data_IF_791398334652
#
_entry.id   IF_791398334652
#
_cell.length_a   1.000
_cell.length_b   1.000
_cell.length_c   1.000
_cell.angle_alpha   90.00
_cell.angle_beta   90.00
_cell.angle_gamma   90.00
#
_symmetry.space_group_name_H-M   'P 1'
#
loop_
_entity.id
_entity.type
_entity.pdbx_description
1 polymer ?
#
# COMPACT_ATOMS: atom_id res chain seq x y z
N UNK A 1 -0.79 6.17 9.09
CA UNK A 1 -1.50 6.61 10.75
C UNK A 1 -2.20 5.52 11.56
N UNK A 2 -1.59 5.95 12.67
CA UNK A 2 -2.84 4.60 13.73
C UNK A 2 -2.98 5.42 14.55
N UNK A 3 -4.25 6.13 15.77
CA UNK A 3 -4.58 6.29 16.79
C UNK A 3 -3.61 7.68 17.00
N UNK A 4 -3.60 8.53 16.19
CA UNK A 4 -3.36 9.86 16.69
C UNK A 4 -1.11 9.60 16.10
N UNK A 5 -0.93 8.67 15.63
CA UNK A 5 0.42 8.67 15.34
C UNK A 5 0.97 7.83 13.80
N UNK A 6 2.36 7.53 13.27
CA UNK A 6 2.25 6.33 12.50
C UNK A 6 2.98 5.31 12.95
N UNK A 7 3.01 4.47 12.12
CA UNK A 7 3.80 3.19 11.74
C UNK A 7 5.04 3.10 11.28
N UNK A 8 5.82 2.52 11.54
CA UNK A 8 7.39 3.09 10.83
C UNK A 8 8.08 1.66 10.77
N UNK A 9 8.28 1.00 9.58
CA UNK A 9 9.45 0.30 9.89
C UNK A 9 11.21 0.49 10.02
N UNK A 10 11.73 0.57 10.83
CA UNK A 10 12.76 0.49 11.01
C UNK A 10 13.66 -0.67 11.41
N UNK A 11 14.23 -1.37 10.32
CA UNK A 11 14.18 -3.12 10.63
C UNK A 11 15.27 -2.50 11.79
N UNK A 12 15.69 -3.92 12.82
CA UNK A 12 14.95 -5.23 12.92
C UNK A 12 13.23 -4.99 13.38
N UNK A 13 13.35 -3.65 13.88
CA UNK A 13 11.37 -3.41 14.38
C UNK A 13 10.58 -2.19 13.73
N UNK A 14 9.39 -2.84 13.94
CA UNK A 14 7.90 -2.19 13.72
C UNK A 14 7.77 -1.32 14.67
N UNK A 15 7.86 -0.34 14.43
CA UNK A 15 7.66 1.24 15.73
C UNK A 15 6.16 1.43 15.42
N UNK A 16 5.40 2.12 16.27
CA UNK A 16 4.54 3.33 16.32
C UNK A 16 5.26 4.32 17.20
N UNK A 17 5.07 5.50 16.40
CA UNK A 17 5.67 6.66 16.85
C UNK A 17 4.68 7.79 16.79
N UNK A 18 4.29 8.17 18.11
CA UNK A 18 3.75 9.37 18.23
C UNK A 18 4.44 10.60 18.96
N UNK A 19 3.84 11.62 18.00
CA UNK A 19 3.97 13.21 18.31
C UNK A 19 2.63 13.48 19.60
N UNK A 20 2.82 14.15 20.59
CA UNK A 20 1.66 14.36 21.55
C UNK A 20 1.37 16.08 21.72
N UNK A 21 2.18 16.94 21.64
CA UNK A 21 2.50 18.94 21.68
C UNK A 21 2.75 19.19 20.28
N UNK A 22 3.06 18.38 19.40
CA UNK A 22 2.84 19.29 18.14
C UNK A 22 4.26 19.77 17.44
N UNK A 23 5.05 19.15 18.15
CA UNK A 23 6.49 19.97 17.64
C UNK A 23 7.49 19.31 16.69
N UNK A 24 6.54 18.22 16.13
CA UNK A 24 7.14 17.27 14.93
C UNK A 24 8.35 16.02 15.49
N UNK A 25 8.15 16.09 16.98
CA UNK A 25 9.15 14.87 17.63
C UNK A 25 8.42 14.21 17.94
N UNK A 26 8.69 12.92 17.75
CA UNK A 26 8.07 11.35 18.62
C UNK A 26 8.13 11.40 20.21
N UNK A 27 7.09 11.50 20.91
CA UNK A 27 7.20 11.60 22.33
C UNK A 27 7.01 10.04 22.93
N UNK A 28 6.20 9.36 21.95
CA UNK A 28 5.67 7.75 21.98
C UNK A 28 6.48 7.07 21.22
N UNK A 29 7.41 6.38 21.58
CA UNK A 29 7.61 5.45 21.05
C UNK A 29 7.48 3.80 21.63
N UNK A 30 7.05 2.89 20.84
CA UNK A 30 6.75 1.26 20.86
C UNK A 30 7.17 0.94 20.19
N UNK A 31 7.71 -0.38 20.48
CA UNK A 31 8.21 -1.87 19.13
C UNK A 31 6.84 -2.59 19.17
N UNK A 32 6.00 -2.42 18.09
CA UNK A 32 5.37 -3.10 17.72
C UNK A 32 5.31 -4.89 17.69
N UNK A 33 6.58 -5.00 17.24
CA UNK A 33 7.24 -6.71 16.89
C UNK A 33 8.90 -6.57 16.48
N UNK A 34 9.28 -7.39 16.34
CA UNK A 34 11.17 -7.72 16.21
C UNK A 34 11.48 -8.74 15.61
N UNK A 35 11.95 -8.76 14.24
CA UNK A 35 12.30 -9.67 13.80
C UNK A 35 12.72 -9.37 12.39
N UNK A 36 12.42 -7.93 11.85
CA UNK A 36 13.00 -7.99 10.40
C UNK A 36 15.16 -8.21 10.25
N UNK A 37 15.26 -9.01 9.09
CA UNK A 37 16.70 -8.97 9.02
C UNK A 37 17.36 -8.31 8.49
N UNK A 38 18.20 -7.90 8.89
CA UNK A 38 19.40 -6.52 8.34
C UNK A 38 20.41 -6.87 8.24
N UNK A 39 20.40 -8.11 7.34
CA UNK A 39 21.72 -8.69 6.57
C UNK A 39 22.09 -7.91 5.17
N UNK A 40 20.75 -8.08 4.57
CA UNK A 40 20.51 -7.41 3.19
C UNK A 40 19.23 -6.40 3.23
N UNK A 41 19.96 -4.98 3.17
CA UNK A 41 18.69 -3.75 3.32
C UNK A 41 18.26 -3.73 2.27
N UNK A 42 18.37 -3.93 1.12
CA UNK A 42 17.56 -3.97 -0.20
C UNK A 42 16.13 -4.91 -0.24
N UNK A 43 16.65 -5.99 0.76
CA UNK A 43 15.21 -6.61 0.99
C UNK A 43 14.54 -6.58 2.44
N UNK A 44 14.06 -5.59 3.05
CA UNK A 44 13.82 -5.73 4.02
C UNK A 44 12.37 -5.44 3.78
N UNK A 45 11.69 -5.17 4.72
CA UNK A 45 9.94 -4.52 4.94
C UNK A 45 9.87 -3.40 4.34
N UNK A 46 8.38 -3.31 3.33
CA UNK A 46 8.26 -1.86 2.69
C UNK A 46 7.07 -2.14 2.69
N UNK A 47 6.33 -1.07 1.63
CA UNK A 47 5.09 -0.41 1.63
C UNK A 47 3.88 -1.05 2.29
N UNK A 48 3.98 0.43 3.73
CA UNK A 48 2.88 0.13 4.57
C UNK A 48 1.57 1.02 3.97
N UNK A 49 0.35 -0.08 3.80
CA UNK A 49 -0.58 0.37 3.35
C UNK A 49 -1.87 0.01 4.74
N UNK A 50 -2.88 0.78 4.66
CA UNK A 50 -3.88 0.20 5.36
C UNK A 50 -5.09 0.34 4.55
N UNK A 51 -5.48 -1.57 4.90
CA UNK A 51 -6.73 -2.06 4.08
C UNK A 51 -8.24 -1.63 4.24
N UNK A 52 -9.31 -2.26 3.72
CA UNK A 52 -10.26 -1.68 4.04
C UNK A 52 -10.75 -2.60 5.22
N UNK A 53 -10.01 -3.69 5.44
CA UNK A 53 -9.96 -4.37 6.38
C UNK A 53 -10.22 -4.33 7.37
N UNK A 54 -8.83 -3.04 8.15
CA UNK A 54 -8.80 -2.32 9.33
C UNK A 54 -7.43 -3.15 9.44
N UNK A 55 -6.75 -3.90 8.44
CA UNK A 55 -5.50 -4.42 8.59
C UNK A 55 -4.53 -3.42 7.97
N UNK A 56 -3.12 -3.39 8.77
CA UNK A 56 -1.74 -2.84 7.92
C UNK A 56 -1.79 -3.82 7.46
N UNK A 57 -1.64 -3.90 5.75
CA UNK A 57 -0.39 -4.95 4.56
C UNK A 57 1.11 -4.05 4.41
N UNK A 58 1.83 -5.25 4.18
CA UNK A 58 3.00 -5.07 3.94
C UNK A 58 3.94 -6.10 3.08
N UNK A 59 4.83 -5.62 2.09
CA UNK A 59 5.50 -6.46 1.65
C UNK A 59 6.95 -6.60 2.66
N UNK A 60 7.57 -7.76 2.26
CA UNK A 60 9.30 -8.07 2.28
C UNK A 60 10.07 -8.53 1.69
N UNK A 61 11.04 -8.35 1.30
CA UNK A 61 12.39 -8.63 0.35
C UNK A 61 12.90 -10.02 0.77
N UNK A 62 13.43 -11.07 -0.30
CA UNK A 62 13.93 -12.12 0.44
C UNK A 62 14.99 -12.38 1.66
N UNK A 63 15.37 -11.09 2.33
CA UNK A 63 15.87 -11.05 4.05
C UNK A 63 14.73 -11.57 4.63
N UNK A 64 13.58 -11.40 4.37
CA UNK A 64 12.31 -11.99 4.98
C UNK A 64 12.53 -11.44 6.53
N UNK A 65 11.73 -12.45 7.35
CA UNK A 65 11.73 -12.26 8.99
C UNK A 65 11.54 -13.50 9.63
N UNK A 66 12.42 -13.47 10.69
CA UNK A 66 12.66 -14.73 11.61
C UNK A 66 12.01 -13.83 13.13
N UNK A 67 11.09 -14.40 14.07
CA UNK A 67 10.98 -13.68 15.16
C UNK A 67 9.60 -14.53 15.97
N UNK A 68 9.08 -13.42 16.90
CA UNK A 68 8.43 -13.66 17.39
C UNK A 68 7.11 -12.88 17.54
N UNK A 69 6.03 -12.57 17.35
CA UNK A 69 4.91 -11.60 17.11
C UNK A 69 3.29 -12.53 18.17
N UNK A 70 3.05 -11.74 18.76
CA UNK A 70 1.77 -12.68 19.32
C UNK A 70 1.93 -13.60 20.27
N UNK A 71 2.91 -13.76 20.62
CA UNK A 71 3.18 -15.17 21.53
C UNK A 71 3.77 -16.16 20.20
N UNK A 72 3.34 -16.29 19.00
CA UNK A 72 3.74 -17.08 18.15
C UNK A 72 4.50 -16.93 16.75
N UNK A 73 5.48 -17.82 16.79
CA UNK A 73 6.48 -17.70 16.07
C UNK A 73 6.46 -17.21 14.59
N UNK A 74 7.09 -17.03 14.01
CA UNK A 74 6.93 -16.29 12.97
C UNK A 74 8.29 -16.56 11.42
N UNK A 75 8.69 -17.00 10.33
CA UNK A 75 9.21 -16.81 9.91
C UNK A 75 8.84 -17.14 8.73
N UNK A 76 9.18 -16.51 7.45
CA UNK A 76 9.11 -16.30 5.88
C UNK A 76 9.82 -15.39 5.31
N UNK A 77 10.18 -15.39 4.34
CA UNK A 77 11.23 -15.09 3.32
C UNK A 77 11.15 -13.86 2.53
N UNK A 78 9.95 -13.97 1.72
CA UNK A 78 9.94 -12.81 1.13
C UNK A 78 8.31 -12.68 0.59
N UNK A 79 7.10 -11.88 0.34
CA UNK A 79 5.70 -11.57 -0.01
C UNK A 79 5.16 -10.95 0.76
N UNK A 80 3.94 -11.22 0.85
CA UNK A 80 2.61 -10.23 1.52
C UNK A 80 2.81 -10.63 2.98
N UNK A 81 2.60 -9.76 3.59
CA UNK A 81 1.87 -10.07 5.30
C UNK A 81 0.67 -9.10 5.14
N UNK A 82 -0.28 -8.89 6.78
CA UNK A 82 -0.42 -7.98 7.48
C UNK A 82 -0.39 -8.24 8.92
N UNK A 83 -0.85 -6.92 9.20
CA UNK A 83 -0.66 -7.06 10.84
C UNK A 83 -2.02 -6.18 11.27
N UNK A 84 -2.55 -6.14 12.15
CA UNK A 84 -3.14 -5.17 13.23
C UNK A 84 -2.87 -5.37 14.37
N UNK A 85 -3.17 -4.06 15.53
CA UNK A 85 -2.72 -3.72 16.70
C UNK A 85 -3.46 -3.00 17.51
N UNK A 86 -3.91 -3.35 18.84
CA UNK A 86 -5.30 -2.41 19.83
C UNK A 86 -4.47 -0.94 19.57
N UNK A 87 -5.25 -0.39 20.56
CA UNK A 87 -4.62 1.16 20.91
C UNK A 87 -3.22 1.34 21.64
N UNK A 88 -2.08 1.52 20.83
CA UNK A 88 -0.49 1.26 21.48
C UNK A 88 -0.70 2.17 23.39
N UNK A 89 -1.32 3.12 23.19
CA UNK A 89 -1.44 3.85 24.55
C UNK A 89 -1.98 3.20 25.23
N UNK A 90 -3.02 2.00 25.70
CA UNK A 90 -3.80 1.09 26.47
C UNK A 90 -2.61 0.23 26.90
N UNK A 91 -1.08 -0.01 26.95
CA UNK A 91 -0.55 -1.30 27.29
C UNK A 91 1.06 -0.55 27.23
N UNK A 92 2.03 -1.18 27.59
CA UNK A 92 3.01 -1.35 27.50
C UNK A 92 3.62 -1.57 26.41
N UNK A 93 2.77 -3.36 26.23
CA UNK A 93 3.60 -4.30 25.20
C UNK A 93 2.34 -3.79 24.37
N UNK A 94 2.34 -3.31 23.04
CA UNK A 94 1.02 -3.42 22.37
C UNK A 94 0.92 -4.88 21.79
N UNK A 95 -0.56 -5.68 22.19
CA UNK A 95 -1.37 -6.97 20.90
C UNK A 95 -1.47 -6.36 19.82
N UNK A 96 -0.09 -7.23 19.27
CA UNK A 96 -0.48 -7.44 17.61
C UNK A 96 -0.78 -8.64 17.42
N UNK A 97 -1.65 -8.76 16.23
CA UNK A 97 -1.89 -9.85 15.22
C UNK A 97 -1.30 -9.62 14.06
N UNK A 98 -1.16 -11.28 13.75
CA UNK A 98 -0.23 -10.91 12.32
C UNK A 98 -0.58 -12.15 11.12
N UNK A 99 -0.22 -12.08 10.14
CA UNK A 99 -0.66 -13.07 9.15
C UNK A 99 -0.20 -12.73 7.86
N UNK A 100 1.07 -13.94 7.64
CA UNK A 100 1.79 -14.18 6.51
C UNK A 100 0.89 -14.62 5.33
N UNK A 101 0.53 -13.64 4.35
CA UNK A 101 -0.62 -13.76 3.48
C UNK A 101 0.20 -14.71 2.25
N UNK A 102 1.43 -14.59 1.35
CA UNK A 102 1.91 -15.61 0.02
C UNK A 102 2.83 -14.65 -0.15
N UNK A 103 4.02 -16.17 -0.64
CA UNK A 103 4.85 -15.92 -0.92
C UNK A 103 4.95 -15.03 -2.24
N UNK A 104 5.96 -13.97 -2.76
CA UNK A 104 6.14 -13.95 -4.28
C UNK A 104 7.27 -14.37 -4.88
N UNK A 105 7.58 -14.05 -5.82
CA UNK A 105 9.19 -14.68 -6.64
C UNK A 105 9.99 -14.27 -6.54
N UNK A 106 9.93 -13.17 -5.84
CA UNK A 106 11.51 -11.82 -5.71
C UNK A 106 11.61 -10.99 -4.96
N UNK A 107 12.56 -10.40 -4.59
CA UNK A 107 12.87 -8.84 -3.82
C UNK A 107 11.33 -7.72 -3.72
N UNK A 108 10.76 -7.62 -3.08
CA UNK A 108 9.01 -7.49 -3.36
C UNK A 108 9.25 -5.72 -2.74
N UNK A 109 8.71 -4.92 -3.54
CA UNK A 109 8.62 -3.62 -3.60
C UNK A 109 7.48 -2.74 -3.46
N UNK A 110 6.28 -3.03 -3.39
CA UNK A 110 4.84 -2.38 -3.83
C UNK A 110 3.78 -2.74 -3.01
N UNK A 111 3.05 -2.47 -2.94
CA UNK A 111 1.50 -2.76 -2.17
C UNK A 111 0.76 -1.42 -2.82
N UNK A 112 -0.52 -2.28 -3.70
CA UNK A 112 -1.22 -1.77 -4.08
C UNK A 112 -2.41 -2.60 -2.95
N UNK A 113 -3.85 -1.47 -3.30
CA UNK A 113 -5.30 -2.12 -3.08
C UNK A 113 -6.54 -1.36 -3.64
N UNK A 114 -7.30 -2.03 -4.58
CA UNK A 114 -8.35 -1.60 -5.27
C UNK A 114 -9.24 -0.61 -4.01
N UNK A 115 -10.01 -0.36 -4.95
CA UNK A 115 -11.30 0.14 -3.90
C UNK A 115 -12.57 -0.88 -3.26
N UNK A 116 -12.12 -1.94 -3.80
CA UNK A 116 -12.82 -3.13 -3.57
C UNK A 116 -12.01 -4.42 -2.46
N UNK A 117 -10.53 -3.87 -2.22
CA UNK A 117 -9.92 -4.29 -1.51
C UNK A 117 -8.85 -5.45 -1.85
N UNK A 118 -9.29 -6.16 -3.42
CA UNK A 118 -8.14 -6.54 -4.29
C UNK A 118 -6.70 -5.95 -3.87
N UNK A 119 -6.15 -7.22 -3.75
CA UNK A 119 -4.06 -6.93 -3.18
C UNK A 119 -3.33 -7.05 -4.35
N UNK A 120 -2.35 -6.55 -4.90
CA UNK A 120 -1.65 -5.82 -5.49
C UNK A 120 0.16 -5.53 -5.11
N UNK A 121 0.89 -5.94 -5.84
CA UNK A 121 2.13 -5.67 -5.34
C UNK A 121 3.29 -5.79 -6.38
N UNK A 122 4.58 -5.28 -6.46
CA UNK A 122 5.59 -5.62 -7.48
C UNK A 122 6.81 -6.15 -7.04
N UNK A 123 7.56 -6.72 -7.71
CA UNK A 123 8.76 -7.22 -7.19
C UNK A 123 9.98 -7.08 -8.69
N UNK A 124 11.01 -7.55 -7.85
CA UNK A 124 12.34 -6.78 -8.93
C UNK A 124 11.95 -8.23 -10.10
N UNK A 125 13.12 -8.41 -11.20
CA UNK A 125 13.79 -9.00 -12.06
C UNK A 125 12.28 -9.78 -12.54
N UNK A 126 11.64 -8.24 -13.78
CA UNK A 126 10.81 -8.87 -14.78
C UNK A 126 9.20 -8.89 -13.92
N UNK A 127 9.07 -8.66 -13.09
CA UNK A 127 7.86 -8.58 -12.22
C UNK A 127 7.42 -7.62 -11.57
N UNK A 128 7.20 -6.45 -12.52
CA UNK A 128 6.63 -5.44 -12.21
C UNK A 128 4.89 -5.22 -11.31
N UNK A 129 4.22 -6.37 -11.42
CA UNK A 129 3.59 -6.15 -11.32
C UNK A 129 2.56 -7.80 -11.09
N UNK A 130 1.93 -7.55 -9.50
CA UNK A 130 1.65 -9.11 -9.24
C UNK A 130 0.09 -8.92 -8.66
N UNK A 131 -0.71 -10.00 -8.54
CA UNK A 131 -1.82 -10.40 -7.55
C UNK A 131 -1.90 -10.99 -6.58
N UNK A 132 -2.61 -11.06 -5.99
CA UNK A 132 -2.67 -11.84 -4.32
C UNK A 132 -3.82 -12.04 -4.48
N UNK A 133 -4.80 -13.40 -4.99
CA UNK A 133 -5.93 -13.07 -5.14
C UNK A 133 -6.74 -14.02 -3.96
N UNK A 134 -6.23 -14.83 -3.44
CA UNK A 134 -6.46 -16.25 -2.41
C UNK A 134 -5.45 -15.86 -1.16
N UNK A 135 -5.32 -15.55 0.04
CA UNK A 135 -4.12 -15.89 1.08
C UNK A 135 -4.49 -17.14 1.67
N UNK A 136 -3.31 -17.78 2.05
CA UNK A 136 -2.46 -19.01 2.34
C UNK A 136 -3.72 -19.96 3.65
N UNK A 137 -4.43 -18.91 3.91
CA UNK A 137 -5.31 -19.41 5.23
C UNK A 137 -6.20 -20.17 4.26
N UNK A 138 -6.76 -20.12 3.11
CA UNK A 138 -7.98 -20.03 2.73
C UNK A 138 -7.29 -21.78 2.08
N UNK A 139 -6.09 -21.99 1.54
CA UNK A 139 -5.53 -23.52 0.85
C UNK A 139 -5.22 -24.51 2.14
N UNK A 140 -4.91 -23.36 3.25
CA UNK A 140 -4.69 -24.54 4.72
C UNK A 140 -6.33 -25.15 4.81
N UNK A 141 -7.08 -24.75 4.40
CA UNK A 141 -8.14 -25.13 5.03
C UNK A 141 -8.64 -26.18 4.32
N UNK A 142 -7.84 -26.38 3.04
CA UNK A 142 -9.12 -27.85 2.16
C UNK A 142 -7.41 -28.78 1.94
N UNK A 143 -8.01 -29.72 1.66
CA UNK A 143 -6.47 -31.03 2.46
C UNK A 143 -6.28 -31.51 0.99
N UNK A 144 -5.48 -31.51 0.89
CA UNK A 144 -4.56 -31.57 -0.37
C UNK A 144 -4.22 -30.51 -1.75
N UNK A 145 -4.66 -29.15 -0.49
CA UNK A 145 -4.04 -28.01 -1.43
C UNK A 145 -3.37 -27.47 -1.22
N UNK A 146 -2.24 -26.62 -2.23
CA UNK A 146 -1.21 -25.86 -1.69
C UNK A 146 -1.36 -24.63 -2.15
N UNK A 147 -0.52 -23.47 -1.46
CA UNK A 147 0.11 -21.90 -2.33
C UNK A 147 0.65 -22.31 -3.43
N UNK A 148 0.78 -21.93 -4.71
CA UNK A 148 1.63 -21.18 -5.19
C UNK A 148 2.72 -20.04 -5.14
N UNK A 149 3.76 -19.88 -5.38
CA UNK A 149 4.50 -18.75 -5.80
C UNK A 149 3.55 -17.39 -6.64
N UNK A 150 3.91 -16.49 -6.04
CA UNK A 150 3.02 -15.79 -7.17
C UNK A 150 3.76 -15.26 -8.14
N UNK A 151 3.46 -15.10 -8.98
CA UNK A 151 3.92 -14.64 -10.69
C UNK A 151 3.72 -13.34 -11.11
N UNK A 152 4.40 -12.94 -11.84
CA UNK A 152 3.69 -11.73 -12.97
C UNK A 152 2.74 -11.90 -13.51
N UNK A 153 1.75 -10.54 -13.28
CA UNK A 153 0.33 -10.34 -14.19
C UNK A 153 0.60 -9.46 -15.35
N UNK A 154 2.19 -9.08 -15.10
CA UNK A 154 2.33 -8.27 -16.53
C UNK A 154 2.99 -9.24 -17.50
N UNK A 155 1.71 -8.78 -18.82
CA UNK A 155 1.58 -9.58 -20.02
C UNK A 155 3.23 -8.92 -21.00
N UNK A 156 3.62 -7.67 -20.28
CA UNK A 156 4.62 -7.54 -21.14
C UNK A 156 5.94 -6.45 -19.83
N UNK A 157 6.87 -7.00 -19.41
CA UNK A 157 7.81 -6.24 -18.29
C UNK A 157 8.65 -5.34 -19.00
N UNK A 158 8.25 -5.19 -20.27
CA UNK A 158 9.40 -3.95 -21.52
C UNK A 158 9.21 -2.48 -20.04
N UNK A 159 10.28 -2.24 -20.20
CA UNK A 159 10.98 -0.91 -19.90
C UNK A 159 11.35 0.15 -20.86
N UNK A 160 10.65 0.95 -21.04
CA UNK A 160 10.57 2.01 -22.09
C UNK A 160 11.86 3.72 -21.52
N UNK A 161 12.55 3.69 -21.49
CA UNK A 161 13.82 4.50 -20.59
C UNK A 161 13.53 5.76 -21.80
N UNK A 162 13.46 7.16 -21.40
CA UNK A 162 13.56 8.52 -22.74
C UNK A 162 15.52 8.77 -22.83
N UNK A 163 16.29 7.81 -22.23
CA UNK A 163 17.38 8.16 -22.25
C UNK A 163 18.41 6.81 -22.17
N UNK A 164 19.45 7.22 -23.16
CA UNK A 164 20.31 5.34 -23.19
C UNK A 164 20.71 5.01 -21.82
N UNK A 165 21.33 6.16 -21.10
CA UNK A 165 21.72 6.21 -19.75
C UNK A 165 21.09 5.54 -18.77
N UNK A 166 20.76 4.54 -18.99
CA UNK A 166 20.15 3.50 -17.49
C UNK A 166 21.24 3.24 -16.81
N UNK A 167 20.49 2.68 -15.85
CA UNK A 167 21.79 1.73 -14.87
C UNK A 167 21.01 1.05 -14.37
N UNK A 168 21.16 -0.42 -15.03
CA UNK A 168 20.12 -1.93 -14.91
C UNK A 168 21.78 -2.29 -14.22
N UNK A 169 21.24 -3.89 -13.39
CA UNK A 169 22.35 -4.70 -12.95
C UNK A 169 21.90 -5.83 -13.86
N UNK A 170 20.29 -6.01 -14.13
CA UNK A 170 20.51 -7.67 -14.76
C UNK A 170 19.35 -7.26 -15.47
N UNK A 171 18.28 -8.03 -16.51
CA UNK A 171 17.28 -7.73 -17.23
C UNK A 171 16.77 -6.77 -17.54
N UNK A 172 18.44 -6.25 -18.82
CA UNK A 172 18.46 -5.11 -19.33
C UNK A 172 17.27 -5.34 -20.49
N UNK A 173 16.69 -3.84 -20.47
CA UNK A 173 15.51 -3.18 -21.68
C UNK A 173 13.78 -3.50 -20.51
N UNK A 174 14.04 -4.47 -18.94
CA UNK A 174 12.89 -4.21 -18.65
C UNK A 174 13.07 -4.20 -16.94
N UNK A 175 11.68 -3.95 -16.40
CA UNK A 175 12.30 -3.58 -14.82
C UNK A 175 13.41 -5.10 -14.11
N UNK A 176 14.01 -4.52 -14.37
CA UNK A 176 15.23 -4.81 -12.96
C UNK A 176 14.54 -4.81 -11.67
N UNK A 177 14.23 -3.49 -11.38
CA UNK A 177 13.38 -3.03 -9.99
C UNK A 177 12.46 -2.66 -10.50
N UNK A 178 11.23 -2.91 -9.68
CA UNK A 178 9.79 -2.32 -9.63
C UNK A 178 9.56 -2.16 -8.31
N UNK A 179 9.46 -0.57 -8.25
CA UNK A 179 9.00 0.31 -6.60
C UNK A 179 8.03 0.59 -6.57
N UNK A 180 6.80 0.30 -5.70
CA UNK A 180 5.77 0.63 -5.26
C UNK A 180 4.97 0.40 -6.26
N UNK A 181 3.41 -0.12 -6.00
CA UNK A 181 2.67 -0.43 -6.84
C UNK A 181 1.01 0.32 -6.54
N UNK A 182 0.87 1.59 -6.74
CA UNK A 182 -0.02 1.97 -6.03
C UNK A 182 -1.51 2.01 -7.20
N UNK A 183 -2.27 1.94 -6.84
CA UNK A 183 -3.59 2.01 -8.04
C UNK A 183 -4.05 3.16 -8.34
N UNK A 184 -4.76 3.61 -8.69
CA UNK A 184 -5.10 5.04 -8.82
C UNK A 184 -6.23 4.84 -8.33
N UNK A 185 -6.71 5.25 -7.23
CA UNK A 185 -7.99 5.43 -6.48
C UNK A 185 -8.71 6.67 -6.05
N UNK A 186 -8.83 7.61 -7.04
CA UNK A 186 -9.18 9.25 -7.08
C UNK A 186 -10.17 9.62 -8.13
N UNK A 187 -10.70 10.67 -8.14
CA UNK A 187 -11.96 11.12 -9.40
C UNK A 187 -10.77 12.23 -10.54
N UNK A 188 -9.66 12.77 -9.40
CA UNK A 188 -9.09 13.64 -10.30
C UNK A 188 -8.46 13.54 -11.85
N UNK A 189 -7.91 12.57 -11.95
CA UNK A 189 -7.12 12.25 -13.20
C UNK A 189 -8.34 11.54 -14.06
N UNK A 190 -8.02 11.54 -15.47
CA UNK A 190 -9.21 10.70 -16.56
C UNK A 190 -9.73 9.78 -16.36
N UNK A 191 -11.27 9.58 -16.09
CA UNK A 191 -11.97 8.16 -15.96
C UNK A 191 -11.10 6.90 -16.29
N UNK A 192 -10.13 6.52 -17.25
CA UNK A 192 -9.44 5.61 -17.98
C UNK A 192 -8.22 5.12 -16.83
N UNK A 193 -8.38 5.74 -16.06
CA UNK A 193 -7.07 5.82 -14.27
C UNK A 193 -8.02 5.20 -13.41
N UNK A 194 -9.44 5.24 -12.83
CA UNK A 194 -10.09 5.12 -11.68
C UNK A 194 -9.93 3.30 -11.88
N UNK A 195 -9.63 3.09 -10.98
CA UNK A 195 -9.58 2.05 -9.91
C UNK A 195 -8.80 0.79 -11.04
N UNK A 196 -8.15 0.81 -12.09
CA UNK A 196 -7.61 0.38 -13.01
C UNK A 196 -6.35 1.00 -13.50
N UNK A 197 -5.35 1.71 -13.22
CA UNK A 197 -4.50 2.12 -13.39
C UNK A 197 -3.25 2.13 -12.71
N UNK A 198 -2.48 1.11 -12.32
CA UNK A 198 -1.03 1.16 -10.98
C UNK A 198 -0.34 1.90 -12.04
N UNK A 199 0.75 2.34 -10.78
CA UNK A 199 2.15 2.90 -11.26
C UNK A 199 3.45 2.55 -10.07
N UNK A 200 3.83 2.24 -10.99
CA UNK A 200 5.54 1.69 -10.64
C UNK A 200 6.33 2.27 -11.51
N UNK A 201 7.72 2.67 -10.18
CA UNK A 201 9.01 3.30 -10.51
C UNK A 201 9.31 2.30 -11.13
N UNK A 202 10.47 2.77 -12.02
CA UNK A 202 11.78 2.15 -12.17
C UNK A 202 12.84 2.81 -12.30
N UNK A 203 13.55 3.00 -10.82
CA UNK A 203 14.62 3.98 -10.90
C UNK A 203 15.53 3.19 -11.37
N UNK A 204 16.14 2.62 -12.09
CA UNK A 204 17.20 2.39 -12.74
C UNK A 204 17.24 2.97 -14.04
N UNK A 205 16.21 3.32 -14.57
CA UNK A 205 16.27 4.38 -15.78
C UNK A 205 15.20 5.73 -15.49
N UNK A 206 14.97 6.07 -14.07
CA UNK A 206 14.35 7.27 -14.72
C UNK A 206 13.24 7.43 -14.98
N UNK A 207 12.11 6.35 -14.45
CA UNK A 207 10.76 6.65 -14.91
C UNK A 207 9.61 6.15 -13.88
N UNK A 208 8.60 6.72 -14.52
CA UNK A 208 7.36 6.16 -13.50
C UNK A 208 6.23 5.49 -14.27
N UNK A 209 6.40 4.15 -14.41
CA UNK A 209 5.05 3.58 -15.30
C UNK A 209 3.64 3.42 -15.36
N UNK A 210 2.92 3.21 -16.10
CA UNK A 210 1.56 2.71 -15.73
C UNK A 210 1.50 1.46 -16.56
N UNK A 211 0.54 0.83 -15.33
CA UNK A 211 0.03 -0.45 -15.66
C UNK A 211 -1.19 -0.32 -15.84
N UNK A 212 -1.75 -0.96 -17.02
CA UNK A 212 -3.06 -0.88 -17.29
C UNK A 212 -3.85 -2.29 -16.64
N UNK A 213 -4.46 -2.53 -15.55
CA UNK A 213 -4.93 -3.67 -15.07
C UNK A 213 -6.30 -4.05 -15.08
N UNK A 214 -6.96 -5.66 -15.93
CA UNK A 214 -7.76 -5.77 -15.99
C UNK A 214 -7.78 -7.25 -15.74
N UNK A 215 -9.21 -7.59 -15.35
CA UNK A 215 -9.51 -9.19 -15.22
C UNK A 215 -9.43 -10.17 -15.91
N UNK A 216 -8.87 -11.17 -15.83
CA UNK A 216 -8.53 -12.39 -16.22
C UNK A 216 -9.27 -13.61 -15.45
N UNK A 217 -9.89 -14.22 -15.89
CA UNK A 217 -10.26 -15.23 -15.31
C UNK A 217 -10.48 -14.94 -13.55
N UNK A 218 -9.82 -15.83 -12.58
CA UNK A 218 -9.91 -15.56 -11.05
C UNK A 218 -8.55 -14.55 -10.74
N UNK A 219 -7.98 -14.24 -11.67
CA UNK A 219 -7.01 -13.30 -11.32
C UNK A 219 -6.98 -11.51 -12.35
N UNK A 220 -5.87 -11.18 -12.65
CA UNK A 220 -5.93 -10.04 -13.49
C UNK A 220 -4.27 -10.03 -14.64
N UNK A 221 -4.59 -9.51 -15.50
CA UNK A 221 -3.27 -9.08 -15.96
C UNK A 221 -3.57 -7.80 -16.33
N UNK A 222 -1.79 -7.52 -16.20
CA UNK A 222 -1.21 -6.06 -16.35
C UNK A 222 -0.70 -5.73 -17.81
N UNK A 223 -1.11 -4.58 -18.30
CA UNK A 223 -0.22 -4.13 -19.40
C UNK A 223 0.27 -2.46 -19.20
N UNK A 224 1.72 -2.73 -19.62
CA UNK A 224 2.90 -1.48 -19.59
C UNK A 224 2.03 -0.78 -20.32
N UNK A 225 1.50 0.62 -20.19
CA UNK A 225 0.82 1.33 -20.94
C UNK A 225 1.65 2.67 -21.53
N UNK A 226 2.17 3.35 -20.81
CA UNK A 226 3.48 4.60 -21.34
C UNK A 226 3.86 4.81 -19.65
N UNK A 227 4.99 5.90 -19.52
CA UNK A 227 5.39 6.28 -18.72
C UNK A 227 5.30 7.29 -18.33
N UNK A 228 4.06 7.95 -16.83
CA UNK A 228 3.47 8.77 -16.25
C UNK A 228 4.78 9.99 -16.05
N UNK A 229 5.81 9.39 -15.68
CA UNK A 229 6.89 10.70 -15.39
C UNK A 229 8.27 9.27 -15.66
N UNK A 230 8.86 10.31 -16.43
CA UNK A 230 10.61 10.09 -16.83
C UNK A 230 11.27 11.04 -17.19
N UNK A 231 12.51 10.93 -17.16
CA UNK A 231 13.68 12.00 -16.98
C UNK A 231 15.12 11.28 -17.40
N UNK A 232 15.36 12.16 -18.10
CA UNK A 232 16.95 12.00 -18.60
C UNK A 232 18.22 12.33 -17.94
N UNK A 233 18.05 12.99 -16.79
CA UNK A 233 18.86 13.23 -15.63
C UNK A 233 19.18 11.66 -15.02
N UNK A 234 20.51 11.55 -14.66
CA UNK A 234 20.86 10.38 -14.63
C UNK A 234 21.08 10.30 -13.16
N UNK A 235 20.10 11.35 -12.38
CA UNK A 235 20.39 10.87 -10.92
C UNK A 235 18.70 11.07 -10.58
N UNK A 236 17.80 10.71 -11.16
CA UNK A 236 16.25 10.64 -11.49
C UNK A 236 16.02 9.40 -11.19
N UNK A 237 16.17 9.03 -9.63
CA UNK A 237 15.65 7.64 -9.07
C UNK A 237 14.64 7.51 -8.29
N UNK A 238 13.03 7.07 -9.03
CA UNK A 238 11.45 7.45 -8.49
C UNK A 238 11.64 6.35 -7.53
N UNK A 239 11.49 6.29 -6.63
CA UNK A 239 10.93 5.27 -6.05
C UNK A 239 9.84 4.73 -5.25
N UNK A 240 8.69 5.54 -5.61
CA UNK A 240 7.64 5.27 -4.87
C UNK A 240 6.79 6.67 -5.56
N UNK A 241 6.01 6.52 -5.99
CA UNK A 241 4.38 6.56 -6.45
C UNK A 241 3.49 7.06 -6.03
N UNK A 242 2.71 7.67 -5.70
CA UNK A 242 1.21 7.43 -4.27
C UNK A 242 -0.17 8.50 -5.00
N UNK A 243 -1.65 8.33 -5.12
CA UNK A 243 -2.54 8.75 -4.76
C UNK A 243 -2.69 10.37 -3.80
N UNK A 244 -2.29 11.43 -3.92
CA UNK A 244 -2.56 12.24 -2.80
C UNK A 244 -4.01 12.67 -2.44
N UNK A 245 -3.91 13.02 -1.15
CA UNK A 245 -4.97 14.14 -0.89
C UNK A 245 -5.75 14.61 -2.03
N UNK A 246 -5.11 15.46 -2.59
CA UNK A 246 -5.64 16.70 -3.29
C UNK A 246 -5.89 15.49 -5.04
N UNK A 247 -5.55 13.94 -4.99
CA UNK A 247 -6.53 13.05 -6.06
C UNK A 247 -5.31 13.01 -7.28
N UNK A 248 -3.88 13.92 -7.01
CA UNK A 248 -2.71 13.76 -7.66
C UNK A 248 -1.75 13.10 -7.58
N UNK A 249 -0.98 12.84 -8.59
CA UNK A 249 0.11 11.79 -8.13
C UNK A 249 1.10 12.52 -7.43
N UNK A 250 1.57 12.17 -6.38
CA UNK A 250 2.95 12.33 -5.77
C UNK A 250 3.82 11.22 -5.73
N UNK A 251 5.25 11.64 -6.24
CA UNK A 251 6.29 10.96 -6.71
C UNK A 251 7.79 11.12 -5.73
N UNK A 252 7.88 10.40 -5.21
CA UNK A 252 9.13 10.70 -4.65
C UNK A 252 10.21 9.72 -5.21
N UNK A 253 11.36 10.85 -5.27
CA UNK A 253 12.27 10.85 -6.26
C UNK A 253 13.56 11.01 -5.26
N UNK A 254 14.42 9.29 -5.24
CA UNK A 254 15.52 9.44 -4.12
C UNK A 254 16.53 10.38 -4.74
N UNK A 255 16.51 10.63 -5.67
CA UNK A 255 17.71 11.33 -6.19
C UNK A 255 18.92 11.05 -5.90
N UNK A 256 19.39 10.07 -6.48
CA UNK A 256 20.33 9.35 -6.14
C UNK A 256 21.16 8.47 -7.80
N UNK A 257 22.54 8.47 -8.31
CA UNK A 257 23.20 8.32 -8.84
C UNK A 257 22.96 6.95 -8.79
N UNK A 258 23.72 6.29 -7.63
CA UNK A 258 23.65 4.82 -7.21
C UNK A 258 22.55 4.20 -7.04
N UNK A 259 21.49 3.46 -7.57
CA UNK A 259 20.64 2.95 -6.84
C UNK A 259 20.71 1.48 -6.81
N UNK A 260 21.89 0.69 -7.53
CA UNK A 260 21.83 -0.37 -7.37
C UNK A 260 22.52 -0.85 -5.71
N UNK A 261 22.24 -2.02 -5.31
CA UNK A 261 22.48 -2.56 -3.95
C UNK A 261 23.98 -3.66 -3.89
N UNK A 262 23.54 -4.32 -4.88
CA UNK A 262 24.72 -5.45 -5.81
C UNK A 262 24.45 -5.78 -7.27
N UNK A 263 25.63 -6.45 -7.77
CA UNK A 263 26.31 -6.84 -7.66
C UNK A 263 27.52 -5.63 -7.15
N UNK A 264 28.59 -6.26 -6.04
CA UNK A 264 29.26 -5.56 -5.74
C UNK A 264 30.60 -4.42 -7.39
N UNK A 265 30.58 -3.41 -7.34
CA UNK A 265 31.73 -3.65 -9.01
C UNK A 265 32.83 -3.69 -8.48
N UNK A 266 33.41 -3.77 -9.51
CA UNK A 266 34.88 -4.34 -9.56
C UNK A 266 35.78 -3.11 -9.24
N UNK A 267 36.82 -2.86 -8.72
CA UNK A 267 37.29 -2.09 -7.32
C UNK A 267 36.76 -1.55 -6.60
N UNK A 268 35.45 -2.20 -5.98
CA UNK A 268 34.20 -1.81 -5.05
C UNK A 268 34.68 -3.11 -3.92
N UNK A 269 34.12 -2.73 -2.77
CA UNK A 269 33.83 -3.32 -1.42
C UNK A 269 32.42 -3.32 -1.12
N UNK A 270 31.77 -4.50 -0.73
CA UNK A 270 30.68 -4.83 -0.07
C UNK A 270 30.69 -4.56 1.57
N UNK A 271 29.84 -3.72 1.70
CA UNK A 271 29.87 -2.81 3.19
C UNK A 271 28.38 -2.85 3.81
N UNK A 272 28.24 -3.07 5.15
CA UNK A 272 27.35 -3.16 5.83
C UNK A 272 25.90 -3.05 5.25
N UNK A 273 24.81 -3.96 5.40
CA UNK A 273 24.07 -4.45 4.94
C UNK A 273 23.49 -5.00 3.46
N UNK A 274 24.93 -5.49 3.37
CA UNK A 274 25.30 -5.88 2.01
C UNK A 274 25.08 -5.31 0.72
N UNK A 275 25.46 -3.58 0.81
CA UNK A 275 25.45 -2.55 -0.60
C UNK A 275 26.68 -2.72 -0.80
N UNK A 276 27.48 -2.53 -1.78
CA UNK A 276 28.80 -1.68 -2.22
C UNK A 276 28.86 -0.52 -1.89
N UNK A 277 30.22 -0.29 -0.91
CA UNK A 277 30.20 1.52 -0.94
C UNK A 277 30.69 1.94 -1.63
N UNK A 278 30.47 3.30 -1.65
CA UNK A 278 30.88 4.49 -2.76
C UNK A 278 30.74 5.78 -2.62
N UNK A 279 30.92 6.77 -2.59
CA UNK A 279 30.96 8.02 -2.66
C UNK A 279 30.14 8.56 -2.74
N UNK A 280 29.38 8.01 -4.22
CA UNK A 280 28.38 8.53 -5.49
C UNK A 280 27.00 8.53 -4.88
N UNK A 281 26.55 7.75 -3.57
CA UNK A 281 25.68 7.49 -3.24
C UNK A 281 25.44 8.75 -2.15
N UNK A 282 24.36 9.75 -2.58
CA UNK A 282 23.78 10.68 -1.97
C UNK A 282 22.99 10.47 -0.62
N UNK A 283 23.42 10.83 0.11
CA UNK A 283 22.20 10.98 1.73
C UNK A 283 21.42 11.86 2.07
N UNK A 284 21.58 13.20 0.81
CA UNK A 284 21.16 14.86 1.63
C UNK A 284 20.14 14.90 1.14
N UNK A 285 20.09 14.73 -0.10
CA UNK A 285 19.13 15.03 -1.35
C UNK A 285 17.90 14.19 -1.56
N UNK A 286 16.98 14.72 -1.75
CA UNK A 286 15.15 14.08 -2.48
C UNK A 286 14.26 15.17 -3.33
N UNK A 287 13.82 14.34 -4.12
CA UNK A 287 12.69 15.31 -4.46
C UNK A 287 11.50 14.39 -4.73
N UNK A 288 10.99 15.79 -4.61
CA UNK A 288 9.07 14.92 -4.73
C UNK A 288 8.43 15.94 -5.35
N UNK A 289 7.78 15.23 -6.37
CA UNK A 289 7.21 15.70 -7.35
C UNK A 289 5.28 15.42 -7.22
N UNK A 290 4.99 16.62 -7.59
CA UNK A 290 3.07 16.44 -7.56
C UNK A 290 3.00 16.41 -8.98
N UNK A 291 2.40 15.45 -9.67
CA UNK A 291 1.95 15.48 -11.17
C UNK A 291 0.56 16.09 -11.06
N UNK A 292 0.26 17.62 -11.16
CA UNK A 292 -1.28 17.60 -11.36
C UNK A 292 -1.87 17.49 -12.44
N UNK A 293 -3.04 16.77 -13.08
CA UNK A 293 -4.24 17.42 -14.14
C UNK A 293 -3.98 18.84 -14.49
N UNK A 294 -4.23 19.39 -15.37
CA UNK A 294 -4.64 20.32 -15.65
C UNK A 294 -6.55 20.13 -16.20
N UNK A 295 -7.03 20.62 -14.76
CA UNK A 295 -8.51 19.98 -15.08
C UNK A 295 -9.06 21.17 -13.77
N UNK A 296 -10.32 21.46 -14.56
CA UNK A 296 -11.76 22.31 -13.75
C UNK A 296 -12.11 21.51 -12.77
N UNK A 297 -12.36 20.42 -12.77
CA UNK A 297 -12.69 19.57 -11.40
C UNK A 297 -12.40 20.17 -10.34
N UNK A 298 -13.32 20.79 -9.44
CA UNK A 298 -13.33 21.40 -8.44
C UNK A 298 -12.56 19.69 -7.06
N UNK A 299 -11.09 19.86 -6.82
CA UNK A 299 -10.57 19.37 -6.43
C UNK A 299 -10.70 19.90 -4.72
N UNK A 300 -11.71 18.54 -4.04
CA UNK A 300 -12.14 18.48 -2.70
C UNK A 300 -11.52 17.87 -1.85
N UNK A 301 -10.43 18.46 -1.73
CA UNK A 301 -10.27 18.56 -0.23
C UNK A 301 -10.97 19.11 0.72
N UNK A 302 -11.34 17.89 1.48
CA UNK A 302 -12.42 18.37 2.67
C UNK A 302 -11.52 18.97 3.63
N UNK A 303 -11.54 20.39 3.43
CA UNK A 303 -10.75 21.80 4.06
C UNK A 303 -10.91 21.39 5.57
N UNK A 304 -12.40 20.38 6.12
CA UNK A 304 -12.92 20.21 7.29
C UNK A 304 -12.50 19.06 8.03
N UNK A 305 -11.80 17.60 7.30
CA UNK A 305 -11.71 16.26 7.33
C UNK A 305 -10.82 16.51 8.77
N UNK A 306 -9.69 17.25 8.75
CA UNK A 306 -9.13 17.55 10.39
C UNK A 306 -10.16 17.90 11.22
N UNK A 307 -10.99 18.49 11.26
CA UNK A 307 -12.09 18.95 12.31
C UNK A 307 -13.35 18.31 12.45
N UNK A 308 -13.45 17.64 11.37
CA UNK A 308 -15.08 16.74 10.86
C UNK A 308 -15.52 16.43 12.10
N UNK A 309 -16.50 16.40 12.48
CA UNK A 309 -17.46 15.29 13.42
C UNK A 309 -17.39 13.80 13.23
N UNK A 310 -18.00 12.92 14.13
CA UNK A 310 -18.26 11.41 13.75
C UNK A 310 -19.49 11.51 12.85
N UNK A 311 -20.51 12.17 12.81
CA UNK A 311 -21.12 12.37 11.89
C UNK A 311 -20.60 12.97 10.39
N UNK A 312 -19.96 13.74 10.20
CA UNK A 312 -19.28 14.53 9.20
C UNK A 312 -18.46 13.23 8.47
N UNK A 313 -17.97 12.96 9.41
CA UNK A 313 -16.69 11.58 9.01
C UNK A 313 -17.60 10.60 8.17
N UNK A 314 -18.58 10.02 8.58
CA UNK A 314 -19.65 9.02 8.80
C UNK A 314 -20.09 9.48 7.12
N UNK A 315 -20.81 10.87 7.05
CA UNK A 315 -21.81 10.93 6.18
C UNK A 315 -21.37 11.83 5.09
N UNK A 316 -20.07 12.62 5.02
CA UNK A 316 -19.49 13.52 3.68
C UNK A 316 -17.55 13.08 3.64
N UNK A 317 -17.10 12.43 4.24
CA UNK A 317 -15.84 11.67 4.55
C UNK A 317 -15.79 10.15 3.38
N UNK A 318 -16.41 9.66 4.25
CA UNK A 318 -16.62 8.07 4.13
C UNK A 318 -16.95 8.29 2.44
N UNK A 319 -17.84 8.48 2.12
CA UNK A 319 -18.52 8.78 0.48
C UNK A 319 -17.58 9.31 -0.24
N UNK A 320 -16.48 9.67 0.25
CA UNK A 320 -15.69 10.72 -0.85
C UNK A 320 -14.76 9.89 -1.94
N UNK A 321 -14.50 10.65 -3.01
CA UNK A 321 -14.26 10.10 -4.26
C UNK A 321 -12.80 9.60 -4.42
N UNK A 322 -12.07 9.91 -2.94
CA UNK A 322 -10.58 10.12 -3.12
C UNK A 322 -10.81 8.74 -1.74
N UNK A 323 -9.97 7.40 -1.92
CA UNK A 323 -9.85 6.48 -0.85
C UNK A 323 -8.83 6.94 0.10
N UNK A 324 -7.95 7.88 -0.10
CA UNK A 324 -6.76 9.09 0.96
C UNK A 324 -7.99 9.10 2.35
N UNK A 325 -8.90 9.14 1.93
CA UNK A 325 -10.05 10.24 2.64
C UNK A 325 -10.74 9.51 3.40
N UNK A 326 -11.64 8.29 3.16
CA UNK A 326 -12.10 7.33 3.07
C UNK A 326 -11.58 6.66 4.56
N UNK A 327 -9.97 5.96 3.95
CA UNK A 327 -9.51 5.43 5.08
C UNK A 327 -8.77 6.21 6.13
N UNK A 328 -9.14 7.38 6.08
CA UNK A 328 -9.12 8.41 7.19
C UNK A 328 -10.33 8.32 8.02
N UNK A 329 -11.35 8.56 7.11
CA UNK A 329 -12.44 8.92 8.09
C UNK A 329 -12.84 7.35 8.71
N UNK A 330 -12.90 5.81 8.14
CA UNK A 330 -13.40 4.89 8.55
C UNK A 330 -12.12 4.70 9.70
N UNK A 331 -11.37 4.88 9.93
CA UNK A 331 -10.03 5.06 10.50
C UNK A 331 -10.67 5.80 11.94
N UNK A 332 -11.10 6.76 11.77
CA UNK A 332 -11.08 7.87 13.09
C UNK A 332 -12.12 7.55 13.37
N UNK A 333 -13.19 7.20 12.83
CA UNK A 333 -14.39 6.67 13.14
C UNK A 333 -14.10 5.32 14.49
N UNK A 334 -13.41 4.65 13.81
CA UNK A 334 -13.20 2.75 14.32
C UNK A 334 -12.48 3.41 15.86
N UNK A 335 -11.13 3.85 15.01
CA UNK A 335 -9.89 4.79 16.65
C UNK A 335 -10.51 5.32 17.69
N UNK A 336 -11.96 6.20 17.10
CA UNK A 336 -12.89 6.58 18.42
C UNK A 336 -13.59 5.84 18.68
N UNK A 337 -13.80 4.78 18.80
CA UNK A 337 -15.14 4.15 18.83
C UNK A 337 -16.57 4.48 19.08
N UNK A 338 -16.58 5.50 17.68
CA UNK A 338 -18.10 5.94 17.67
C UNK A 338 -19.14 4.87 17.39
N UNK A 339 -19.97 4.67 17.43
CA UNK A 339 -20.80 3.02 17.59
C UNK A 339 -22.05 3.74 17.47
N UNK A 340 -22.12 5.30 17.90
CA UNK A 340 -23.21 6.01 17.56
C UNK A 340 -24.05 6.83 15.93
N UNK A 341 -22.55 6.34 15.50
CA UNK A 341 -22.90 6.52 13.91
C UNK A 341 -23.73 5.31 13.12
N UNK A 342 -24.06 4.25 13.45
CA UNK A 342 -24.51 3.56 13.15
C UNK A 342 -25.66 3.33 11.63
N UNK A 343 -26.85 4.52 12.46
CA UNK A 343 -27.45 4.53 11.65
C UNK A 343 -27.11 5.51 10.09
N UNK A 344 -26.27 6.09 10.15
CA UNK A 344 -25.81 6.53 9.11
C UNK A 344 -24.85 5.73 8.15
N UNK A 345 -24.18 5.24 8.57
CA UNK A 345 -23.90 3.78 7.75
C UNK A 345 -24.56 3.31 7.37
N UNK A 346 -25.64 2.62 7.87
CA UNK A 346 -26.24 1.92 7.55
C UNK A 346 -27.46 2.26 6.32
N UNK A 347 -27.78 4.06 6.27
CA UNK A 347 -28.11 4.60 4.97
C UNK A 347 -27.20 5.13 3.72
N UNK A 348 -25.41 4.71 4.57
CA UNK A 348 -24.89 4.54 3.40
C UNK A 348 -24.77 3.28 2.75
N UNK A 349 -24.91 2.23 3.10
CA UNK A 349 -25.01 0.36 2.58
C UNK A 349 -25.80 0.46 1.81
N UNK A 350 -27.45 1.34 2.42
CA UNK A 350 -28.80 1.03 1.96
C UNK A 350 -28.29 1.85 -0.23
N UNK A 351 -27.81 3.27 0.25
CA UNK A 351 -27.15 3.78 -1.09
C UNK A 351 -26.97 2.45 -2.33
N UNK A 352 -27.74 2.50 -3.53
CA UNK A 352 -27.42 1.53 -4.77
C UNK A 352 -27.29 2.16 -5.27
N UNK A 353 -26.81 3.59 -5.50
CA UNK A 353 -26.13 4.31 -6.50
C UNK A 353 -24.70 3.84 -6.57
N UNK A 354 -24.34 4.38 -7.90
CA UNK A 354 -22.50 3.71 -8.16
C UNK A 354 -22.12 4.67 -9.33
N UNK A 355 -20.88 4.67 -9.03
CA UNK A 355 -20.15 5.78 -9.62
C UNK A 355 -19.86 5.44 -11.45
N UNK A 356 -18.93 5.76 -12.35
CA UNK A 356 -18.98 5.92 -13.47
C UNK A 356 -18.19 4.77 -13.76
N UNK A 357 -17.51 4.02 -13.26
CA UNK A 357 -17.03 2.96 -12.73
C UNK A 357 -17.51 1.49 -12.50
N UNK A 358 -18.89 1.44 -12.09
CA UNK A 358 -19.96 0.75 -11.68
C UNK A 358 -19.74 0.51 -9.56
N UNK A 359 -19.19 2.01 -9.29
CA UNK A 359 -18.67 1.33 -8.05
C UNK A 359 -19.35 2.18 -6.52
N UNK A 360 -19.73 1.57 -5.85
CA UNK A 360 -19.74 2.53 -4.40
C UNK A 360 -18.76 2.33 -3.47
N UNK A 361 -17.89 2.88 -3.21
CA UNK A 361 -16.54 2.57 -2.40
C UNK A 361 -16.91 3.44 -1.23
N UNK A 362 -18.00 4.24 -1.23
CA UNK A 362 -19.16 4.54 -0.06
C UNK A 362 -19.49 3.37 1.17
N UNK A 363 -20.32 2.77 0.47
CA UNK A 363 -20.96 1.65 0.91
C UNK A 363 -19.71 0.49 1.52
N UNK A 364 -18.85 0.15 0.74
CA UNK A 364 -17.63 -0.87 0.69
C UNK A 364 -17.12 0.12 2.44
N UNK A 365 -16.79 1.41 2.23
CA UNK A 365 -15.99 1.79 3.63
C UNK A 365 -16.91 1.63 4.72
N UNK A 366 -18.35 1.18 4.96
CA UNK A 366 -19.42 1.44 5.38
C UNK A 366 -19.72 0.57 6.34
N UNK A 367 -19.73 -0.98 5.76
CA UNK A 367 -19.57 -2.40 6.14
C UNK A 367 -18.30 -2.46 6.87
N UNK A 368 -17.19 -2.29 5.97
CA UNK A 368 -16.06 -2.31 6.85
C UNK A 368 -15.68 -1.24 8.39
N UNK A 369 -16.94 -0.23 8.29
CA UNK A 369 -16.46 0.82 10.15
C UNK A 369 -17.27 -0.18 10.42
N UNK A 370 -18.39 -0.75 10.03
CA UNK A 370 -19.53 -1.06 10.79
C UNK A 370 -18.79 -2.88 11.66
N UNK A 371 -17.93 -3.68 10.81
CA UNK A 371 -17.29 -4.15 11.23
C UNK A 371 -16.04 -3.89 12.23
N UNK A 372 -15.44 -2.60 11.91
CA UNK A 372 -14.06 -2.47 13.09
C UNK A 372 -14.83 -1.82 14.44
N UNK A 373 -16.02 -1.02 14.24
CA UNK A 373 -16.69 -0.39 15.46
C UNK A 373 -17.38 -1.66 16.04
N UNK A 374 -17.03 -2.98 15.57
CA UNK A 374 -17.55 -4.58 16.30
C UNK A 374 -19.13 -4.56 16.44
N UNK A 375 -19.97 -4.21 15.01
CA UNK A 375 -21.44 -4.05 15.26
C UNK A 375 -21.78 -5.75 14.30
N UNK A 376 -21.07 -5.88 14.01
CA UNK A 376 -21.26 -7.38 12.81
C UNK A 376 -21.15 -8.28 14.08
N UNK A 377 -21.32 -8.43 15.04
CA UNK A 377 -21.06 -10.11 16.50
C UNK A 377 -22.96 -10.28 16.85
N UNK A 378 -23.03 -10.22 15.84
CA UNK A 378 -24.74 -10.04 16.17
C UNK A 378 -25.34 -9.24 17.73
N UNK A 379 -24.94 -8.42 17.42
CA UNK A 379 -25.52 -7.35 19.36
C UNK A 379 -25.83 -6.38 18.76
N UNK A 380 -25.97 -5.72 17.01
CA UNK A 380 -26.79 -4.92 16.68
C UNK A 380 -27.16 -5.64 14.94
N UNK A 381 -28.74 -6.33 15.58
CA UNK A 381 -29.99 -7.13 14.04
C UNK A 381 -29.90 -5.95 13.07
N UNK A 382 -29.91 -4.48 13.10
CA UNK A 382 -29.60 -3.96 12.01
C UNK A 382 -28.83 -3.47 10.65
N UNK A 383 -27.48 -3.33 11.53
CA UNK A 383 -26.52 -3.58 11.19
C UNK A 383 -26.14 -4.89 10.42
N UNK A 384 -26.40 -6.12 10.87
CA UNK A 384 -26.06 -7.58 10.36
C UNK A 384 -27.10 -7.84 8.96
N UNK A 385 -28.89 -6.89 9.36
CA UNK A 385 -29.67 -7.30 8.57
C UNK A 385 -29.22 -6.23 6.87
N UNK A 386 -28.57 -4.72 7.25
CA UNK A 386 -27.68 -4.45 6.18
C UNK A 386 -26.59 -4.74 5.71
N UNK A 387 -26.02 -5.43 6.02
CA UNK A 387 -24.98 -6.50 5.73
C UNK A 387 -25.43 -7.50 4.76
N UNK A 388 -26.36 -7.98 5.37
CA UNK A 388 -27.16 -9.13 4.10
C UNK A 388 -27.92 -8.44 3.11
N UNK A 389 -28.54 -7.23 3.26
CA UNK A 389 -29.19 -6.41 2.27
C UNK A 389 -27.77 -6.09 0.95
N UNK A 390 -27.14 -5.97 1.41
CA UNK A 390 -25.72 -5.43 0.43
C UNK A 390 -25.05 -6.23 -0.33
N UNK A 391 -25.28 -7.72 -0.02
CA UNK A 391 -25.26 -9.48 -0.81
C UNK A 391 -25.36 -8.69 -2.34
N UNK A 392 -26.88 -8.19 -2.05
CA UNK A 392 -27.72 -7.79 -3.64
C UNK A 392 -27.34 -6.44 -4.02
N UNK A 393 -26.11 -5.64 -3.59
CA UNK A 393 -25.88 -3.92 -3.58
C UNK A 393 -25.59 -4.22 -5.26
N UNK A 394 -25.74 -3.37 -6.43
CA UNK A 394 -25.15 -3.46 -7.76
C UNK A 394 -23.72 -3.02 -7.53
N UNK A 395 -22.70 -2.47 -6.83
CA UNK A 395 -21.65 -2.55 -7.00
C UNK A 395 -20.47 -3.53 -6.54
#
# INVERSE_FOLDING_TARGET
>A
FAYGGVVVHQAPDTLFLKDTDGDDVADVRKTLFTGWSTGDTHAGPSNLRYGLDNWFYGMVGYAGFEGEIGGQRQSFRTGFYRFRFDDPMKSETPHVEFEFLRNTNNNSWGVGISEEGELFGSTANNNPSVHLPIPNRYYERVRGWSSSVLGSIAIDPKFDPITDKVRQVDQHGRFTAAAGHALYTARQYPRTYWNRTAFVAGPTGHLVATFQIQPDGASYISRNAWNLWASDDEWSAPIMAEVGPDGNMWVIDWYNYIVQHNPTPVGYKTGKGNAYETELRDKRHGRIYRLAVNTTAPNLMPLFAAQATPEQLATVVLPHSNMFWRLHAQRRLIEGGHREIAPQLIALIADTSVDEVGLNPGAMHALWTLHGLGLLDGSHPEATEAVFAAMSHPS
#
